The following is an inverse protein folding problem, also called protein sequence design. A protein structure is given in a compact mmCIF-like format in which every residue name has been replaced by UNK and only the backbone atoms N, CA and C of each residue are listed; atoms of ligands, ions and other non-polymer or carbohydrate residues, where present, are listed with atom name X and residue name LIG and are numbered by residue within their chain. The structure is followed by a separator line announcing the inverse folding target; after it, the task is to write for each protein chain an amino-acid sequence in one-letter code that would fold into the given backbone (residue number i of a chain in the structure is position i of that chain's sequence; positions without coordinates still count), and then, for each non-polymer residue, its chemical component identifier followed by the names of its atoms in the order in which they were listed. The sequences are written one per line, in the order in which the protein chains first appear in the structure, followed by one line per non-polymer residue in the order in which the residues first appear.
data_IF_996571412016
#
_entry.id   IF_996571412016
#
_cell.length_a   1.000
_cell.length_b   1.000
_cell.length_c   1.000
_cell.angle_alpha   90.00
_cell.angle_beta   90.00
_cell.angle_gamma   90.00
#
_symmetry.space_group_name_H-M   'P 1'
#
loop_
_entity.id
_entity.type
_entity.pdbx_description
1 polymer ?
#
# COMPACT_ATOMS: atom_id res chain seq x y z
N UNK A 1 -7.60 21.30 9.13
CA UNK A 1 -7.15 20.28 10.43
C UNK A 1 -7.03 21.30 11.85
N UNK A 2 -5.69 22.96 11.98
CA UNK A 2 -5.51 22.91 13.53
C UNK A 2 -6.73 23.41 14.45
N UNK A 3 -7.57 22.68 13.92
CA UNK A 3 -8.65 23.26 14.91
C UNK A 3 -9.70 22.31 15.76
N UNK A 4 -9.16 20.53 15.56
CA UNK A 4 -9.52 19.98 16.24
C UNK A 4 -8.61 18.85 17.43
N UNK A 5 -6.98 18.89 16.78
CA UNK A 5 -5.77 18.86 17.26
C UNK A 5 -4.92 19.34 17.27
N UNK A 6 -4.80 19.74 18.78
CA UNK A 6 -3.36 20.45 18.99
C UNK A 6 -2.10 20.43 18.09
N UNK A 7 -1.11 20.80 17.71
CA UNK A 7 -0.20 20.52 16.83
C UNK A 7 0.90 19.30 17.54
N UNK A 8 1.24 19.81 18.96
CA UNK A 8 1.57 18.99 19.94
C UNK A 8 1.42 17.50 19.81
N UNK A 9 0.09 17.53 19.87
CA UNK A 9 -0.56 16.30 20.36
C UNK A 9 -0.44 15.05 18.97
N UNK A 10 -0.68 16.09 17.71
CA UNK A 10 -0.56 15.04 16.13
C UNK A 10 0.93 14.59 16.08
N UNK A 11 1.67 15.46 16.58
CA UNK A 11 3.34 15.35 16.44
C UNK A 11 3.60 13.91 17.33
N UNK A 12 2.95 13.99 18.54
CA UNK A 12 3.50 12.78 19.83
C UNK A 12 2.88 11.77 18.75
N UNK A 13 1.77 11.92 17.84
CA UNK A 13 0.82 10.24 17.79
C UNK A 13 1.80 9.82 16.10
N UNK A 14 2.06 10.90 14.98
CA UNK A 14 2.97 10.60 14.61
C UNK A 14 4.42 9.88 14.83
N UNK A 15 4.96 10.29 15.47
CA UNK A 15 6.65 9.86 16.01
C UNK A 15 6.27 8.57 16.94
N UNK A 16 4.71 8.38 17.69
CA UNK A 16 4.49 7.23 17.87
C UNK A 16 4.31 6.12 16.93
N UNK A 17 3.99 6.33 15.62
CA UNK A 17 3.97 5.39 14.46
C UNK A 17 5.09 5.23 14.05
N UNK A 18 5.71 6.35 13.12
CA UNK A 18 7.13 6.00 12.99
C UNK A 18 8.10 5.56 13.92
N UNK A 19 8.00 5.37 15.33
CA UNK A 19 8.60 4.69 16.08
C UNK A 19 8.52 3.06 15.98
N UNK A 20 6.83 2.83 16.00
CA UNK A 20 6.57 0.91 15.92
C UNK A 20 6.79 1.04 14.62
N UNK A 21 6.68 1.48 13.79
CA UNK A 21 7.31 0.67 12.52
C UNK A 21 8.55 0.57 12.24
N UNK A 22 9.90 1.74 12.87
CA UNK A 22 10.91 1.28 12.85
C UNK A 22 11.26 -0.33 13.88
N UNK A 23 10.61 -0.08 15.17
CA UNK A 23 10.80 -1.48 15.70
C UNK A 23 10.31 -2.38 15.07
N UNK A 24 9.09 -3.11 14.52
CA UNK A 24 9.12 -3.84 13.66
C UNK A 24 9.72 -4.16 12.76
N UNK A 25 10.35 -3.31 11.87
CA UNK A 25 11.10 -3.72 11.07
C UNK A 25 12.68 -3.98 11.46
N UNK A 26 12.92 -3.46 12.33
CA UNK A 26 14.54 -3.55 13.30
C UNK A 26 14.45 -5.36 14.03
N UNK A 27 12.95 -5.51 14.87
CA UNK A 27 12.64 -6.83 15.07
C UNK A 27 12.69 -8.00 13.94
N UNK A 28 12.25 -7.93 12.73
CA UNK A 28 12.00 -8.90 12.10
C UNK A 28 13.47 -9.05 10.92
N UNK A 29 14.26 -7.52 11.04
CA UNK A 29 15.90 -7.87 10.39
C UNK A 29 16.21 -8.51 11.31
N UNK A 30 16.40 -8.73 12.76
CA UNK A 30 17.24 -9.35 13.87
C UNK A 30 16.49 -10.33 14.67
N UNK A 31 15.49 -11.07 13.86
CA UNK A 31 14.75 -12.49 14.41
C UNK A 31 15.98 -13.46 14.95
N UNK A 32 16.72 -13.68 13.43
CA UNK A 32 17.48 -14.54 14.17
C UNK A 32 19.06 -14.65 14.93
N UNK A 33 19.12 -13.06 15.10
CA UNK A 33 20.23 -12.10 15.72
C UNK A 33 20.50 -12.64 17.46
N UNK A 34 21.72 -12.89 17.98
CA UNK A 34 21.51 -12.84 19.14
C UNK A 34 21.81 -11.21 19.44
N UNK A 35 21.47 -10.03 19.01
CA UNK A 35 21.46 -8.62 19.27
C UNK A 35 20.45 -7.99 19.35
N UNK A 36 19.64 -9.29 19.18
CA UNK A 36 17.96 -8.51 18.65
C UNK A 36 17.28 -7.78 19.98
N UNK A 37 17.77 -7.79 21.35
CA UNK A 37 17.43 -6.88 22.46
C UNK A 37 18.60 -5.72 22.56
N UNK A 38 19.13 -5.92 22.37
CA UNK A 38 20.37 -4.39 21.87
C UNK A 38 19.98 -3.70 20.78
N UNK A 39 19.70 -4.35 19.51
CA UNK A 39 18.72 -3.30 18.55
C UNK A 39 18.06 -2.94 18.62
N UNK A 40 17.05 -3.09 19.99
CA UNK A 40 15.84 -2.17 20.23
C UNK A 40 16.05 -1.52 21.75
N UNK A 41 14.57 -0.68 21.86
CA UNK A 41 14.72 0.01 22.86
C UNK A 41 13.63 -0.86 23.71
N UNK A 42 13.63 -2.46 23.48
CA UNK A 42 13.16 -2.98 24.58
C UNK A 42 14.17 -3.56 25.69
N UNK A 43 13.46 -3.12 27.21
CA UNK A 43 14.26 -4.30 27.82
C UNK A 43 14.04 -5.78 28.46
N UNK A 44 13.38 -5.93 27.61
CA UNK A 44 13.52 -7.82 28.07
C UNK A 44 12.52 -8.02 27.22
N UNK A 45 12.35 -9.95 26.76
CA UNK A 45 11.73 -10.32 25.49
C UNK A 45 10.15 -10.08 26.05
N UNK A 46 9.44 -10.08 27.37
CA UNK A 46 8.61 -10.45 27.40
C UNK A 46 7.69 -8.90 26.87
N UNK A 47 8.60 -7.73 27.30
CA UNK A 47 8.32 -6.29 26.48
C UNK A 47 8.34 -6.36 25.23
N UNK A 48 9.14 -7.11 24.26
CA UNK A 48 9.06 -7.43 23.12
C UNK A 48 8.08 -7.88 22.54
N UNK A 49 7.37 -9.46 23.00
CA UNK A 49 6.46 -10.15 22.64
C UNK A 49 5.19 -9.29 22.98
N UNK A 50 5.14 -8.83 24.34
CA UNK A 50 3.61 -7.66 23.69
C UNK A 50 3.68 -6.78 23.06
N UNK A 51 4.95 -6.01 22.35
CA UNK A 51 4.79 -5.21 21.36
C UNK A 51 4.51 -5.89 20.68
N UNK A 52 4.68 -7.05 19.82
CA UNK A 52 4.73 -7.97 18.86
C UNK A 52 2.98 -8.33 18.61
N UNK A 53 2.55 -8.92 19.72
CA UNK A 53 0.96 -8.70 19.54
C UNK A 53 0.56 -7.86 19.10
N UNK A 54 0.70 -6.67 20.02
CA UNK A 54 -0.13 -5.62 19.53
C UNK A 54 0.19 -4.93 18.11
N UNK A 55 1.83 -5.43 17.42
CA UNK A 55 2.14 -4.15 16.40
C UNK A 55 2.61 -4.91 15.43
N UNK A 56 2.69 -6.36 15.81
CA UNK A 56 3.42 -6.65 14.50
C UNK A 56 2.12 -6.74 13.35
N UNK A 57 3.04 -6.64 11.98
CA UNK A 57 2.55 -6.94 10.97
C UNK A 57 2.42 -8.42 11.10
N UNK A 58 0.74 -8.79 10.80
CA UNK A 58 0.45 -10.22 10.51
C UNK A 58 0.85 -10.36 9.66
N UNK A 59 0.88 -12.23 9.80
CA UNK A 59 1.72 -12.92 8.19
C UNK A 59 0.70 -12.81 7.35
N UNK A 60 1.00 -12.02 6.14
CA UNK A 60 0.15 -11.92 4.58
C UNK A 60 -0.60 -13.41 4.87
N UNK A 61 -1.93 -13.74 4.53
CA UNK A 61 -2.19 -14.76 4.19
C UNK A 61 -1.56 -15.87 3.45
N UNK A 62 -1.28 -16.88 3.52
CA UNK A 62 -0.13 -17.84 2.90
C UNK A 62 -1.10 -18.08 1.21
N UNK A 63 -0.62 -17.68 0.57
CA UNK A 63 -1.13 -17.98 -0.64
C UNK A 63 -1.92 -19.93 -0.58
N UNK A 64 -2.94 -19.58 -0.80
CA UNK A 64 -3.49 -21.27 -0.75
C UNK A 64 -2.53 -22.10 -1.26
N UNK A 65 -2.22 -22.99 -0.93
CA UNK A 65 -1.25 -24.21 -1.42
C UNK A 65 -2.35 -25.02 -1.87
N UNK A 66 -2.20 -25.29 -3.14
CA UNK A 66 -3.33 -25.94 -4.09
C UNK A 66 -3.75 -27.54 -3.85
N UNK A 67 -2.51 -27.76 -2.94
CA UNK A 67 -3.04 -29.43 -2.44
C UNK A 67 -3.05 -29.48 -0.65
N UNK A 68 -3.27 -28.39 -0.02
CA UNK A 68 -3.65 -28.48 1.10
C UNK A 68 -5.27 -28.25 1.47
N UNK A 69 -6.09 -28.94 0.62
CA UNK A 69 -7.81 -29.44 0.62
C UNK A 69 -8.04 -29.93 1.62
N UNK A 70 -7.96 -29.35 3.17
CA UNK A 70 -8.66 -29.66 4.23
C UNK A 70 -7.99 -29.44 5.66
N UNK A 71 -8.68 -28.19 5.42
CA UNK A 71 -9.25 -27.51 6.37
C UNK A 71 -10.16 -26.16 6.27
N UNK A 72 -11.72 -26.22 6.78
CA UNK A 72 -12.75 -25.44 6.42
C UNK A 72 -12.37 -23.73 6.82
N UNK A 73 -12.02 -23.27 6.27
CA UNK A 73 -12.75 -21.26 6.03
C UNK A 73 -12.57 -21.28 4.61
N UNK A 74 -13.52 -21.61 4.59
CA UNK A 74 -14.41 -20.98 2.95
C UNK A 74 -14.35 -19.59 3.22
N UNK A 75 -13.55 -19.11 2.85
CA UNK A 75 -13.77 -17.35 3.02
C UNK A 75 -14.67 -17.19 1.61
N UNK A 76 -16.16 -16.69 1.81
CA UNK A 76 -16.85 -16.68 0.92
C UNK A 76 -16.72 -15.65 -0.26
N UNK A 77 -16.03 -16.62 -1.29
CA UNK A 77 -15.31 -15.74 -2.32
C UNK A 77 -16.49 -15.24 -3.01
N UNK A 78 -17.51 -14.84 -2.95
CA UNK A 78 -18.56 -14.14 -3.29
C UNK A 78 -18.48 -12.64 -3.06
N UNK A 79 -18.11 -12.11 -2.58
CA UNK A 79 -17.98 -10.66 -2.36
C UNK A 79 -16.10 -9.95 -1.93
N UNK A 80 -15.07 -10.34 -2.98
CA UNK A 80 -14.02 -10.31 -2.99
C UNK A 80 -13.56 -8.32 -3.41
N UNK A 81 -13.89 -7.69 -2.07
CA UNK A 81 -13.34 -6.25 -2.43
C UNK A 81 -11.88 -5.94 -1.88
N UNK A 82 -11.35 -5.48 -3.04
CA UNK A 82 -9.90 -4.70 -2.49
C UNK A 82 -9.98 -3.04 -1.91
N UNK A 83 -9.44 -3.19 -1.14
CA UNK A 83 -9.56 -1.59 -0.21
C UNK A 83 -8.05 -1.24 -0.70
N UNK A 84 -7.48 0.09 -1.38
CA UNK A 84 -6.52 0.71 -1.83
C UNK A 84 -6.47 2.11 -1.36
N UNK A 85 -5.56 2.36 -0.94
CA UNK A 85 -4.96 3.85 -0.70
C UNK A 85 -4.97 4.61 -1.31
N UNK A 86 -5.50 5.69 -1.96
CA UNK A 86 -5.34 6.32 -2.73
C UNK A 86 -5.29 8.27 -2.58
N UNK A 87 -4.17 8.69 -3.17
CA UNK A 87 -4.38 10.27 -3.21
C UNK A 87 -3.74 10.86 -4.68
N UNK A 88 -3.70 12.24 -4.57
CA UNK A 88 -3.48 12.90 -5.98
C UNK A 88 -1.74 12.32 -6.65
N UNK A 89 -1.00 12.15 -5.88
CA UNK A 89 0.08 11.52 -6.35
C UNK A 89 0.20 10.45 -7.01
N UNK A 90 -0.62 8.90 -5.85
CA UNK A 90 -1.01 7.90 -6.15
C UNK A 90 -1.51 7.73 -7.88
N UNK A 91 -2.78 8.99 -7.63
CA UNK A 91 -3.36 8.79 -9.40
C UNK A 91 -2.20 9.43 -10.13
N UNK A 92 -1.46 10.60 -10.27
CA UNK A 92 -0.64 10.63 -11.38
C UNK A 92 0.42 9.52 -11.76
N UNK A 93 0.67 9.17 -10.56
CA UNK A 93 1.33 7.79 -11.26
C UNK A 93 0.59 6.69 -12.27
N UNK A 94 -0.28 6.49 -11.85
CA UNK A 94 -1.06 5.39 -12.18
C UNK A 94 -1.70 5.98 -13.57
N UNK A 95 -1.85 7.17 -13.82
CA UNK A 95 -2.03 7.95 -14.73
C UNK A 95 -1.07 8.11 -15.99
N UNK A 96 0.34 8.25 -15.03
CA UNK A 96 1.12 8.90 -16.13
C UNK A 96 1.76 7.42 -16.46
N UNK A 97 2.10 6.30 -15.83
CA UNK A 97 2.32 5.08 -16.56
C UNK A 97 1.09 4.26 -17.35
N UNK A 98 -0.09 4.87 -16.85
CA UNK A 98 -1.05 4.31 -18.05
C UNK A 98 -0.95 4.88 -19.90
N UNK A 99 -0.75 6.25 -19.50
CA UNK A 99 -0.31 7.16 -20.47
C UNK A 99 0.79 6.91 -21.05
N UNK A 100 1.79 6.47 -20.73
CA UNK A 100 3.42 5.61 -21.23
C UNK A 100 3.29 4.42 -21.33
N UNK A 101 1.99 3.56 -21.16
CA UNK A 101 2.01 2.16 -21.62
C UNK A 101 1.35 2.65 -23.28
N UNK A 102 0.18 3.33 -23.43
CA UNK A 102 -0.31 3.77 -24.73
C UNK A 102 0.60 4.14 -25.49
N UNK A 103 1.65 5.03 -24.84
CA UNK A 103 2.47 5.57 -25.99
C UNK A 103 3.57 4.60 -26.45
N UNK A 104 3.69 3.40 -26.03
CA UNK A 104 4.66 2.49 -26.08
C UNK A 104 3.91 1.19 -26.78
N UNK A 105 2.60 0.90 -26.75
CA UNK A 105 1.80 0.15 -27.60
C UNK A 105 2.41 -1.15 -27.43
N UNK A 106 2.81 -1.63 -28.35
CA UNK A 106 3.05 -3.31 -28.76
C UNK A 106 4.72 -3.14 -27.77
N UNK A 107 5.66 -2.55 -27.23
CA UNK A 107 6.86 -2.29 -26.77
C UNK A 107 6.48 -2.31 -25.39
N UNK A 108 5.12 -2.56 -24.77
CA UNK A 108 5.53 -2.25 -23.06
C UNK A 108 5.22 -3.88 -22.77
N UNK A 109 6.14 -4.17 -21.96
CA UNK A 109 6.43 -5.11 -21.01
C UNK A 109 4.99 -5.60 -20.38
N UNK A 110 4.76 -6.88 -20.30
CA UNK A 110 3.55 -7.79 -19.40
C UNK A 110 2.50 -7.06 -18.15
N UNK A 111 4.27 -6.66 -17.68
CA UNK A 111 4.02 -6.19 -16.03
C UNK A 111 3.29 -4.77 -15.84
N UNK A 112 4.14 -4.13 -17.36
CA UNK A 112 3.36 -2.45 -17.37
C UNK A 112 1.88 -2.52 -17.68
N UNK A 113 1.31 -3.39 -18.96
CA UNK A 113 0.30 -3.58 -19.40
C UNK A 113 -0.72 -3.54 -18.05
N UNK A 114 -0.43 -5.02 -17.66
CA UNK A 114 -1.23 -5.39 -16.13
C UNK A 114 -1.33 -3.83 -15.55
N UNK A 115 -0.52 -3.26 -14.78
CA UNK A 115 -0.60 -1.91 -14.22
C UNK A 115 -1.49 -0.79 -15.14
N UNK A 116 -1.14 -0.87 -16.33
CA UNK A 116 -2.24 0.26 -16.95
C UNK A 116 -3.91 0.12 -17.57
N UNK A 117 -3.53 -1.70 -17.41
CA UNK A 117 -5.09 -2.30 -17.44
C UNK A 117 -5.96 -1.68 -15.44
N UNK A 118 -4.61 -1.96 -14.13
CA UNK A 118 -5.06 -2.15 -13.81
C UNK A 118 -5.73 -0.21 -12.85
N UNK A 119 -4.55 0.83 -13.50
CA UNK A 119 -4.96 2.18 -13.35
C UNK A 119 -5.96 2.38 -14.31
N UNK A 120 -6.43 1.77 -15.20
CA UNK A 120 -7.75 2.07 -16.10
C UNK A 120 -8.76 1.29 -15.38
N UNK A 121 -9.39 0.58 -14.58
CA UNK A 121 -10.49 -0.05 -13.78
C UNK A 121 -10.44 0.92 -12.29
N UNK A 122 -9.77 1.83 -11.78
CA UNK A 122 -9.31 2.27 -11.06
C UNK A 122 -10.17 3.48 -11.33
N UNK A 123 -9.38 4.54 -12.39
CA UNK A 123 -10.26 5.81 -13.38
C UNK A 123 -11.51 5.32 -13.23
N UNK A 124 -12.11 4.26 -14.12
CA UNK A 124 -13.12 4.08 -14.56
C UNK A 124 -14.15 3.66 -13.32
N UNK A 125 -13.74 3.13 -12.08
CA UNK A 125 -14.48 2.96 -11.16
C UNK A 125 -14.71 4.52 -9.90
N UNK A 126 -13.92 5.19 -10.39
CA UNK A 126 -13.51 6.79 -9.02
C UNK A 126 -14.65 7.59 -10.31
N UNK A 127 -14.57 7.48 -11.53
CA UNK A 127 -15.86 7.91 -12.75
C UNK A 127 -17.53 7.42 -12.31
N UNK A 128 -17.52 6.03 -11.91
CA UNK A 128 -18.91 4.97 -12.00
C UNK A 128 -19.83 6.08 -11.29
N UNK A 129 -21.15 6.27 -11.43
CA UNK A 129 -21.72 7.01 -11.02
C UNK A 129 -21.87 6.28 -9.20
N UNK A 130 -21.69 5.25 -8.86
CA UNK A 130 -21.99 4.17 -7.42
C UNK A 130 -20.77 4.81 -6.70
N UNK A 131 -19.69 5.69 -7.27
CA UNK A 131 -18.59 6.17 -6.51
C UNK A 131 -19.08 7.25 -5.79
N UNK A 132 -18.76 7.34 -4.57
CA UNK A 132 -19.68 8.53 -3.96
C UNK A 132 -19.08 9.68 -3.44
N UNK A 133 -16.87 9.49 -3.36
CA UNK A 133 -16.46 10.15 -2.44
C UNK A 133 -15.86 11.39 -3.47
N UNK A 134 -16.54 13.03 -3.35
CA UNK A 134 -16.05 13.81 -4.09
C UNK A 134 -14.44 13.94 -3.98
N UNK A 135 -14.06 14.13 -2.61
CA UNK A 135 -12.49 14.40 -2.55
C UNK A 135 -11.71 13.77 -3.75
N UNK A 136 -12.16 12.49 -4.08
CA UNK A 136 -10.96 10.92 -4.74
C UNK A 136 -11.48 11.76 -6.03
N UNK A 137 -12.73 11.66 -6.39
CA UNK A 137 -12.52 12.51 -7.35
C UNK A 137 -12.35 13.79 -8.18
N UNK A 138 -12.04 14.85 -6.76
CA UNK A 138 -11.12 16.03 -7.03
C UNK A 138 -9.28 15.89 -7.07
N UNK A 139 -9.04 14.71 -6.47
CA UNK A 139 -7.75 14.15 -7.00
C UNK A 139 -7.56 13.43 -8.07
N UNK A 140 -8.63 12.74 -8.62
CA UNK A 140 -8.14 12.64 -10.00
C UNK A 140 -8.62 13.39 -10.86
N UNK A 141 -9.47 14.58 -10.76
CA UNK A 141 -9.21 15.54 -11.77
C UNK A 141 -7.61 16.44 -12.03
N UNK A 142 -7.20 16.68 -10.61
CA UNK A 142 -5.89 17.35 -10.00
C UNK A 142 -4.80 16.38 -10.88
N UNK A 143 -4.95 14.64 -10.53
CA UNK A 143 -3.86 14.09 -11.11
C UNK A 143 -3.55 13.75 -12.46
N UNK A 144 -5.00 14.27 -13.00
CA UNK A 144 -4.51 13.93 -14.39
C UNK A 144 -4.21 15.26 -15.12
N UNK A 145 -4.06 16.35 -14.55
CA UNK A 145 -3.36 17.80 -14.65
C UNK A 145 -1.67 17.54 -14.56
N UNK A 146 -0.99 16.91 -13.66
CA UNK A 146 0.15 16.56 -13.51
C UNK A 146 0.66 14.74 -13.82
N UNK A 147 0.17 14.20 -14.82
CA UNK A 147 0.04 12.90 -15.65
C UNK A 147 1.30 13.56 -16.44
N UNK A 148 2.86 12.73 -15.82
CA UNK A 148 3.53 12.64 -16.60
C UNK A 148 4.18 11.58 -18.04
N UNK A 149 3.84 10.86 -19.04
CA UNK A 149 4.12 9.51 -19.17
C UNK A 149 5.94 9.55 -19.43
N UNK A 150 6.41 10.58 -19.64
CA UNK A 150 7.66 10.65 -20.15
C UNK A 150 8.76 9.88 -18.75
N UNK A 151 7.93 10.50 -17.37
CA UNK A 151 8.84 9.26 -15.99
C UNK A 151 9.11 8.12 -16.16
N UNK A 152 8.21 7.19 -17.15
CA UNK A 152 8.30 6.16 -17.15
C UNK A 152 7.70 5.44 -18.42
N UNK A 153 8.96 6.46 -19.33
CA UNK A 153 9.07 5.71 -20.86
C UNK A 153 9.91 4.66 -20.80
N UNK A 154 11.37 4.66 -19.77
CA UNK A 154 12.22 3.57 -19.41
C UNK A 154 11.86 2.81 -18.13
N UNK A 155 10.85 2.67 -17.77
CA UNK A 155 10.37 1.22 -17.00
C UNK A 155 9.16 0.87 -17.55
N UNK A 156 8.10 1.22 -18.91
CA UNK A 156 7.27 0.79 -19.46
C UNK A 156 8.16 -0.41 -20.64
N UNK A 157 9.31 -0.16 -20.91
CA UNK A 157 9.81 -0.77 -22.31
C UNK A 157 11.23 -1.70 -21.25
N UNK A 158 11.64 -1.51 -20.83
CA UNK A 158 12.45 -2.14 -19.77
C UNK A 158 12.44 -4.11 -19.58
#
# INVERSE_FOLDING_TARGET
MNHYLPPTIMQFFQERWVRIFQNAVIVHAMKDSPFLLDATDFNSMSELDRFLEAHALRPLPEEPDPLSSSAEQIFDLSDSEIVISIDEGVLGVLLSLKLAVEKAGPRAGETAVYWSEFAAKVESHIESDDFADPYIRSCLVKARGVANPQQFEGLVCG
#
